data_IF_421115604638
#
_entry.id   IF_421115604638
#
_cell.length_a   1.000
_cell.length_b   1.000
_cell.length_c   1.000
_cell.angle_alpha   90.00
_cell.angle_beta   90.00
_cell.angle_gamma   90.00
#
_symmetry.space_group_name_H-M   'P 1'
#
loop_
_entity.id
_entity.type
_entity.pdbx_description
1 polymer ?
#
# COMPACT_ATOMS: atom_id res chain seq x y z
N UNK A 1 -19.12 0.32 6.57
CA UNK A 1 -17.93 -0.58 7.69
C UNK A 1 -18.16 -1.90 6.96
N UNK A 2 -16.92 -3.06 6.89
CA UNK A 2 -16.99 -4.36 6.21
C UNK A 2 -18.03 -4.88 6.88
N UNK A 3 -18.50 -5.93 6.12
CA UNK A 3 -19.57 -6.84 6.42
C UNK A 3 -18.79 -8.00 7.23
N UNK A 4 -19.36 -8.51 8.92
CA UNK A 4 -18.86 -9.19 9.53
C UNK A 4 -18.87 -10.74 8.89
N UNK A 5 -17.95 -11.41 8.76
CA UNK A 5 -17.31 -12.54 7.92
C UNK A 5 -17.34 -12.39 6.67
N UNK A 6 -16.40 -11.66 5.67
CA UNK A 6 -16.30 -11.32 4.69
C UNK A 6 -14.46 -10.98 5.07
N UNK A 7 -13.36 -11.75 5.25
CA UNK A 7 -12.04 -11.21 5.48
C UNK A 7 -11.32 -10.57 4.19
N UNK A 8 -11.81 -11.04 2.78
CA UNK A 8 -11.74 -10.42 1.88
C UNK A 8 -11.65 -8.59 1.88
N UNK A 9 -12.81 -8.44 1.95
CA UNK A 9 -13.03 -6.87 2.09
C UNK A 9 -11.78 -5.78 3.20
N UNK A 10 -11.25 -6.91 4.05
CA UNK A 10 -10.70 -5.79 4.60
C UNK A 10 -8.90 -6.32 4.69
N UNK A 11 -8.50 -7.61 3.91
CA UNK A 11 -7.29 -8.37 3.72
C UNK A 11 -6.38 -7.34 2.85
N UNK A 12 -6.64 -6.82 1.87
CA UNK A 12 -6.03 -5.46 1.39
C UNK A 12 -5.38 -4.52 1.72
N UNK A 13 -6.37 -3.89 3.01
CA UNK A 13 -6.16 -2.60 3.95
C UNK A 13 -5.27 -3.41 5.06
N UNK A 14 -5.56 -4.55 5.73
CA UNK A 14 -4.78 -5.16 7.11
C UNK A 14 -3.53 -5.32 6.08
N UNK A 15 -3.39 -5.66 5.17
CA UNK A 15 -1.99 -6.48 4.29
C UNK A 15 -1.10 -5.13 4.56
N UNK A 16 -1.72 -3.88 4.03
CA UNK A 16 -1.11 -2.13 3.63
C UNK A 16 -0.48 -2.28 5.24
N UNK A 17 -1.18 -2.03 6.35
CA UNK A 17 -0.83 -1.28 7.33
C UNK A 17 -0.35 -2.35 8.03
N UNK A 18 0.11 -3.62 7.86
CA UNK A 18 0.90 -4.32 8.36
C UNK A 18 2.10 -4.34 7.89
N UNK A 19 2.31 -3.85 6.99
CA UNK A 19 3.58 -3.27 5.94
C UNK A 19 4.09 -2.31 6.73
N UNK A 20 3.65 -1.25 6.60
CA UNK A 20 3.69 0.20 6.97
C UNK A 20 4.08 0.27 8.65
N UNK A 21 3.26 -0.69 9.15
CA UNK A 21 4.00 -0.68 10.45
C UNK A 21 5.23 -1.16 10.48
N UNK A 22 5.38 -2.59 10.24
CA UNK A 22 6.60 -3.25 10.11
C UNK A 22 7.72 -2.18 9.88
N UNK A 23 7.77 -1.77 8.31
CA UNK A 23 9.31 -1.54 7.49
C UNK A 23 9.23 -0.09 7.82
N UNK A 24 8.35 1.10 8.46
CA UNK A 24 8.45 2.70 8.97
C UNK A 24 8.27 2.87 10.31
N UNK A 25 7.11 2.24 11.13
CA UNK A 25 6.82 3.03 12.39
C UNK A 25 7.43 2.31 13.53
N UNK A 26 7.76 0.68 13.56
CA UNK A 26 7.73 -0.10 14.39
C UNK A 26 9.74 0.42 15.13
N UNK A 27 10.05 0.92 14.66
CA UNK A 27 11.15 1.45 15.21
C UNK A 27 12.02 2.99 15.16
N UNK A 28 10.66 3.53 14.87
CA UNK A 28 10.78 5.57 14.90
C UNK A 28 9.77 5.47 15.56
N UNK A 29 10.12 7.00 16.55
CA UNK A 29 9.51 7.65 17.74
C UNK A 29 8.92 9.60 16.75
N UNK A 30 8.76 9.36 16.70
CA UNK A 30 7.75 11.04 16.04
C UNK A 30 7.77 11.93 17.08
N UNK A 31 8.77 13.12 16.95
CA UNK A 31 8.09 13.86 18.10
C UNK A 31 6.93 14.69 17.74
N UNK A 32 6.48 14.93 16.35
CA UNK A 32 5.48 15.47 15.80
C UNK A 32 4.65 14.70 15.41
N UNK A 33 3.32 15.22 15.01
CA UNK A 33 1.81 14.94 14.25
C UNK A 33 2.64 14.90 12.87
N UNK A 34 2.85 15.81 12.85
CA UNK A 34 3.30 16.62 11.36
C UNK A 34 4.39 15.57 10.52
N UNK A 35 5.27 15.48 11.56
CA UNK A 35 6.20 14.17 11.36
C UNK A 35 6.00 13.51 10.66
N UNK A 36 5.46 12.22 11.68
CA UNK A 36 4.50 11.17 11.60
C UNK A 36 3.52 10.99 9.72
N UNK A 37 3.01 11.98 9.79
CA UNK A 37 1.84 12.69 8.38
C UNK A 37 3.33 12.28 7.46
N UNK A 38 4.04 12.95 7.53
CA UNK A 38 5.05 13.35 6.03
C UNK A 38 5.63 11.91 5.75
N UNK A 39 6.16 11.62 7.13
CA UNK A 39 6.96 10.26 6.97
C UNK A 39 6.14 8.97 6.19
N UNK A 40 4.80 9.33 6.63
CA UNK A 40 3.68 8.50 6.41
C UNK A 40 3.84 8.24 4.37
N UNK A 41 3.14 9.48 4.40
CA UNK A 41 3.11 10.16 3.10
C UNK A 41 3.64 9.55 1.65
N UNK A 42 5.30 10.38 2.55
CA UNK A 42 6.58 9.62 1.86
C UNK A 42 6.86 7.90 1.64
N UNK A 43 6.59 7.50 2.57
CA UNK A 43 6.50 6.01 2.21
C UNK A 43 5.25 5.56 1.23
N UNK A 44 4.36 6.41 1.41
CA UNK A 44 3.25 5.85 0.56
C UNK A 44 3.48 6.41 -1.22
N UNK A 45 3.71 7.73 -1.46
CA UNK A 45 3.96 7.98 -2.67
C UNK A 45 5.64 7.51 -3.36
N UNK A 46 6.36 7.97 -2.66
CA UNK A 46 7.98 7.33 -2.94
C UNK A 46 8.62 6.27 -2.78
N UNK A 47 7.52 5.28 -2.25
CA UNK A 47 8.10 3.89 -2.07
C UNK A 47 6.69 2.58 -2.20
N UNK A 48 6.20 2.92 -1.42
CA UNK A 48 4.83 1.93 -1.38
C UNK A 48 4.65 1.83 -3.06
N UNK A 49 3.53 2.67 -3.60
CA UNK A 49 2.69 2.85 -4.69
C UNK A 49 3.82 2.36 -5.89
N UNK A 50 5.30 3.49 -6.29
CA UNK A 50 5.78 3.26 -7.61
C UNK A 50 6.79 2.28 -7.86
N UNK A 51 7.07 1.58 -6.46
CA UNK A 51 8.50 0.86 -6.48
C UNK A 51 8.35 -0.70 -5.30
N UNK A 52 7.91 -0.80 -4.17
CA UNK A 52 7.26 -1.92 -3.95
C UNK A 52 6.77 -2.89 -4.81
N UNK A 53 7.14 -4.16 -5.00
CA UNK A 53 6.78 -5.24 -5.82
C UNK A 53 5.83 -6.29 -4.94
N UNK A 54 5.20 -6.74 -5.40
CA UNK A 54 4.07 -7.53 -4.86
C UNK A 54 3.89 -9.03 -5.76
N UNK A 55 4.97 -9.94 -5.30
CA UNK A 55 4.68 -11.40 -5.70
C UNK A 55 3.69 -11.46 -6.35
N UNK A 56 2.12 -11.57 -5.50
CA UNK A 56 1.15 -11.83 -5.72
C UNK A 56 0.55 -10.87 -7.25
N UNK A 57 1.05 -10.12 -7.53
CA UNK A 57 0.90 -8.94 -8.45
C UNK A 57 2.37 -8.82 -9.88
N UNK A 58 3.03 -10.10 -9.56
CA UNK A 58 3.89 -10.38 -10.79
C UNK A 58 5.03 -9.76 -10.74
N UNK A 59 5.56 -9.43 -9.57
CA UNK A 59 6.57 -7.87 -8.77
C UNK A 59 6.36 -7.06 -9.76
N UNK A 60 5.44 -6.67 -10.13
CA UNK A 60 5.06 -5.20 -10.06
C UNK A 60 4.56 -4.26 -9.06
N UNK A 61 4.86 -3.21 -9.16
CA UNK A 61 4.55 -2.43 -8.15
C UNK A 61 2.94 -1.92 -8.09
N UNK A 62 2.28 -1.29 -7.16
CA UNK A 62 0.95 -1.05 -7.05
C UNK A 62 -0.13 -0.47 -8.68
N UNK A 63 1.18 0.69 -8.64
CA UNK A 63 0.66 1.74 -9.85
C UNK A 63 0.84 1.15 -10.91
N UNK A 64 1.99 0.04 -11.15
CA UNK A 64 2.21 -0.23 -12.73
C UNK A 64 1.19 -1.67 -12.70
N UNK A 65 1.05 -2.24 -12.06
CA UNK A 65 -0.54 -3.19 -12.17
C UNK A 65 -1.63 -2.80 -12.52
N UNK A 66 -1.94 -1.76 -11.82
CA UNK A 66 -3.23 -0.68 -12.14
C UNK A 66 -3.59 -0.38 -13.07
N UNK A 67 -2.26 0.15 -13.87
CA UNK A 67 -1.74 0.66 -15.50
C UNK A 67 -1.69 -0.32 -16.32
N UNK A 68 -1.50 -1.22 -16.04
CA UNK A 68 -1.28 -2.74 -17.10
C UNK A 68 -3.07 -3.02 -16.99
N UNK A 69 -3.30 -2.67 -15.66
CA UNK A 69 -5.02 -3.43 -15.78
C UNK A 69 -5.76 -2.41 -16.55
N UNK A 70 -5.53 -1.01 -16.65
CA UNK A 70 -6.08 -0.41 -17.46
C UNK A 70 -6.29 -0.39 -18.81
N UNK A 71 -4.92 -0.55 -19.24
CA UNK A 71 -4.53 -0.61 -20.59
C UNK A 71 -4.93 -2.09 -20.98
N UNK A 72 -5.18 -3.37 -19.94
CA UNK A 72 -6.31 -4.30 -20.70
C UNK A 72 -7.60 -3.98 -21.42
N UNK A 73 -8.19 -3.10 -20.11
CA UNK A 73 -9.58 -3.39 -20.27
C UNK A 73 -10.02 -2.47 -21.60
N UNK A 74 -8.67 -0.98 -21.52
CA UNK A 74 -8.95 -0.43 -22.84
C UNK A 74 -8.73 -1.06 -24.08
N UNK A 75 -7.90 -2.00 -24.43
CA UNK A 75 -7.86 -3.05 -25.62
C UNK A 75 -9.01 -3.92 -25.82
N UNK A 76 -9.97 -4.09 -24.88
CA UNK A 76 -11.32 -4.74 -25.34
C UNK A 76 -12.34 -3.55 -25.63
#
# INVERSE_FOLDING_TARGET
MSRRGNCHDNAVAESFFQLLKRERIRRKIYSTRDEARADVFNYIEMFYNPRRRHNTAGDLSPVEFERRHFQRLKSV
#
